data_IF_506357910667
#
_entry.id   IF_506357910667
#
_cell.length_a   1.000
_cell.length_b   1.000
_cell.length_c   1.000
_cell.angle_alpha   90.00
_cell.angle_beta   90.00
_cell.angle_gamma   90.00
#
_symmetry.space_group_name_H-M   'P 1'
#
loop_
_entity.id
_entity.type
_entity.pdbx_description
1 polymer ?
#
# COMPACT_ATOMS: atom_id res chain seq x y z
N UNK A 1 13.89 1.13 -3.41
CA UNK A 1 13.19 2.38 -4.31
C UNK A 1 14.12 1.99 -5.68
N UNK A 2 13.84 3.41 -6.61
CA UNK A 2 14.46 3.21 -7.79
C UNK A 2 14.15 4.59 -8.49
N UNK A 3 15.57 4.81 -9.39
CA UNK A 3 15.48 6.34 -9.82
C UNK A 3 14.86 6.03 -11.50
N UNK A 4 13.57 6.84 -11.60
CA UNK A 4 13.15 7.04 -12.82
C UNK A 4 13.62 7.18 -14.02
N UNK A 5 15.16 7.57 -13.70
CA UNK A 5 16.11 8.16 -15.00
C UNK A 5 17.21 6.85 -14.94
N UNK A 6 17.94 6.94 -14.00
CA UNK A 6 18.84 5.65 -14.60
C UNK A 6 18.53 4.31 -14.07
N UNK A 7 17.63 4.20 -13.27
CA UNK A 7 17.20 2.80 -13.30
C UNK A 7 17.90 2.30 -11.90
N UNK A 8 18.66 2.56 -10.92
CA UNK A 8 19.29 2.39 -10.37
C UNK A 8 18.56 1.98 -9.34
N UNK A 9 18.94 0.54 -8.27
CA UNK A 9 18.04 0.68 -7.24
C UNK A 9 19.02 0.50 -6.05
N UNK A 10 18.11 1.43 -5.26
CA UNK A 10 18.38 1.60 -3.86
C UNK A 10 17.43 0.58 -2.94
N UNK A 11 18.07 -0.20 -2.02
CA UNK A 11 17.47 -1.15 -1.08
C UNK A 11 17.47 0.19 0.56
N UNK A 12 18.08 1.17 0.87
CA UNK A 12 17.65 2.31 1.56
C UNK A 12 17.81 3.39 0.92
N UNK A 13 17.03 4.42 1.59
CA UNK A 13 16.75 5.61 0.95
C UNK A 13 18.34 6.58 1.15
N UNK A 14 18.66 7.35 -0.19
CA UNK A 14 19.77 7.91 0.75
C UNK A 14 19.72 9.33 1.22
N UNK A 15 20.50 9.67 2.39
CA UNK A 15 20.41 10.73 3.01
C UNK A 15 20.00 12.35 2.51
N UNK A 16 20.29 12.39 0.79
CA UNK A 16 20.25 13.52 0.34
C UNK A 16 18.47 13.34 0.05
N UNK A 17 17.85 12.27 0.33
CA UNK A 17 16.74 12.10 -0.10
C UNK A 17 16.48 11.91 -1.79
N UNK A 18 17.53 12.60 -2.76
CA UNK A 18 17.12 12.06 -4.18
C UNK A 18 18.51 11.66 -4.65
N UNK A 19 18.48 10.87 -5.97
CA UNK A 19 19.55 9.79 -6.20
C UNK A 19 20.55 10.63 -6.15
N UNK A 20 22.07 9.78 -5.87
CA UNK A 20 23.23 10.29 -6.14
C UNK A 20 24.14 10.53 -7.15
N UNK A 21 23.33 9.21 -8.28
CA UNK A 21 23.81 9.48 -9.83
C UNK A 21 23.37 10.51 -10.65
N UNK A 22 21.63 10.44 -10.56
CA UNK A 22 20.88 11.04 -11.43
C UNK A 22 20.54 12.91 -11.14
N UNK A 23 20.60 12.91 -9.79
CA UNK A 23 20.13 13.90 -9.30
C UNK A 23 18.23 13.79 -8.74
N UNK A 24 17.65 12.93 -9.81
CA UNK A 24 16.30 12.67 -9.81
C UNK A 24 15.49 12.53 -8.25
N UNK A 25 14.41 12.35 -8.24
CA UNK A 25 13.15 11.95 -7.36
C UNK A 25 13.56 10.14 -7.29
N UNK A 26 13.38 9.68 -6.36
CA UNK A 26 13.43 8.52 -6.27
C UNK A 26 11.54 7.86 -5.87
N UNK A 27 11.35 6.72 -6.62
CA UNK A 27 9.99 6.10 -6.71
C UNK A 27 10.17 4.86 -6.26
N UNK A 28 8.97 4.85 -5.18
CA UNK A 28 8.62 3.59 -4.18
C UNK A 28 8.81 2.87 -5.56
N UNK A 29 9.29 1.04 -5.23
CA UNK A 29 8.89 -0.08 -6.27
C UNK A 29 7.59 -0.91 -6.21
N UNK A 30 7.34 -0.49 -4.69
CA UNK A 30 5.42 -0.92 -4.77
C UNK A 30 4.54 0.03 -3.97
N UNK A 31 3.48 0.06 -4.85
CA UNK A 31 2.56 1.27 -4.30
C UNK A 31 1.38 0.30 -3.91
N UNK A 32 0.83 1.31 -3.11
CA UNK A 32 -0.33 0.69 -2.44
C UNK A 32 -1.29 0.17 -2.95
N UNK A 33 -2.12 0.71 -4.34
CA UNK A 33 -3.04 -0.41 -5.46
C UNK A 33 -2.88 -1.37 -5.80
N UNK A 34 -1.39 -1.64 -5.59
CA UNK A 34 -0.73 -3.17 -5.73
C UNK A 34 -1.19 -4.20 -4.81
N UNK A 35 -0.67 -4.18 -3.80
CA UNK A 35 -0.82 -4.63 -2.35
C UNK A 35 -2.40 -4.56 -2.26
N UNK A 36 -3.40 -3.58 -2.57
CA UNK A 36 -4.92 -4.27 -2.36
C UNK A 36 -5.85 -4.58 -3.12
N UNK A 37 -5.05 -4.26 -4.47
CA UNK A 37 -5.66 -5.05 -5.57
C UNK A 37 -6.38 -6.54 -5.17
N UNK A 38 -5.45 -7.99 -4.55
CA UNK A 38 -5.56 -8.99 -4.58
C UNK A 38 -6.57 -8.97 -3.19
N UNK A 39 -6.42 -7.94 -2.45
CA UNK A 39 -6.76 -8.84 -0.83
C UNK A 39 -8.57 -8.78 -0.20
N UNK A 40 -8.87 -7.71 -1.62
CA UNK A 40 -10.50 -7.68 -1.72
C UNK A 40 -10.92 -8.90 -2.23
N UNK A 41 -10.43 -8.94 -3.63
CA UNK A 41 -10.76 -10.47 -3.94
C UNK A 41 -10.81 -11.83 -3.29
N UNK A 42 -9.52 -11.95 -2.66
CA UNK A 42 -9.12 -12.98 -1.90
C UNK A 42 -9.98 -13.18 -0.74
N UNK A 43 -10.49 -12.50 0.51
CA UNK A 43 -11.92 -11.60 1.11
C UNK A 43 -13.41 -12.20 0.42
N UNK A 44 -13.74 -12.17 -0.58
CA UNK A 44 -14.83 -12.46 -1.88
C UNK A 44 -15.01 -13.84 -1.68
N UNK A 45 -13.66 -14.50 -2.14
CA UNK A 45 -13.31 -16.13 -2.27
C UNK A 45 -13.56 -16.55 -1.24
N UNK A 46 -12.69 -16.19 -0.34
CA UNK A 46 -12.96 -16.67 1.01
C UNK A 46 -14.81 -17.34 2.21
N UNK A 47 -15.04 -16.06 1.69
CA UNK A 47 -16.30 -16.09 2.44
C UNK A 47 -17.64 -16.92 1.30
N UNK A 48 -17.29 -16.60 -0.20
CA UNK A 48 -18.02 -17.37 -0.97
C UNK A 48 -17.92 -19.05 -1.09
N UNK A 49 -16.55 -19.63 -0.79
CA UNK A 49 -16.33 -21.04 -0.15
C UNK A 49 -16.67 -21.33 0.74
N UNK A 50 -16.73 -20.42 1.53
CA UNK A 50 -16.91 -20.93 3.00
C UNK A 50 -15.58 -21.43 3.75
N UNK A 51 -14.62 -20.93 3.68
CA UNK A 51 -13.00 -21.30 4.18
C UNK A 51 -13.31 -21.25 5.59
N UNK A 52 -11.95 -22.44 6.33
CA UNK A 52 -11.58 -22.14 7.77
C UNK A 52 -11.56 -21.35 8.30
N UNK A 53 -12.51 -20.50 9.30
CA UNK A 53 -12.42 -19.44 10.27
C UNK A 53 -11.07 -18.84 10.64
N UNK A 54 -9.92 -19.84 10.41
CA UNK A 54 -8.78 -19.46 10.41
C UNK A 54 -8.17 -18.49 9.53
N UNK A 55 -8.67 -19.06 8.19
CA UNK A 55 -8.19 -18.20 6.97
C UNK A 55 -8.99 -16.62 6.48
N UNK A 56 -10.42 -16.84 6.93
CA UNK A 56 -10.62 -15.56 7.52
C UNK A 56 -10.39 -14.28 8.08
N UNK A 57 -10.14 -14.90 9.80
CA UNK A 57 -9.65 -14.36 10.52
C UNK A 57 -8.35 -13.60 9.97
N UNK A 58 -7.44 -14.85 9.28
CA UNK A 58 -6.21 -14.06 9.12
C UNK A 58 -6.28 -12.86 8.10
N UNK A 59 -7.13 -13.12 6.95
CA UNK A 59 -7.35 -11.79 5.85
C UNK A 59 -7.95 -10.66 6.50
N UNK A 60 -8.51 -10.83 7.92
CA UNK A 60 -9.33 -9.47 8.55
C UNK A 60 -8.01 -8.86 8.65
N UNK A 61 -6.79 -9.52 9.80
CA UNK A 61 -6.29 -9.14 10.13
C UNK A 61 -5.27 -8.45 9.34
N UNK A 62 -4.85 -8.91 8.28
CA UNK A 62 -4.23 -8.54 7.13
C UNK A 62 -4.63 -7.04 6.37
N UNK A 63 -5.77 -6.81 6.55
CA UNK A 63 -6.82 -5.94 6.03
C UNK A 63 -6.73 -4.57 6.86
N UNK A 64 -6.45 -5.24 7.90
CA UNK A 64 -6.95 -4.45 9.18
C UNK A 64 -5.31 -3.57 9.26
N UNK A 65 -4.07 -4.25 9.19
CA UNK A 65 -2.89 -3.64 9.24
C UNK A 65 -2.53 -2.97 7.95
N UNK A 66 -2.53 -3.42 6.51
CA UNK A 66 -2.94 -2.53 5.59
C UNK A 66 -3.53 -1.20 5.77
N UNK A 67 -4.49 -1.10 6.37
CA UNK A 67 -5.63 0.65 6.71
C UNK A 67 -4.85 1.12 7.54
N UNK A 68 -4.07 0.22 8.85
CA UNK A 68 -3.58 0.88 9.86
C UNK A 68 -1.95 1.59 8.98
N UNK A 69 -1.31 0.92 8.23
CA UNK A 69 -0.32 1.26 7.68
C UNK A 69 -0.16 2.39 6.58
N UNK A 70 -1.70 2.58 5.79
CA UNK A 70 -2.03 3.35 4.76
C UNK A 70 -2.63 4.56 5.83
N UNK A 71 -2.63 5.48 6.92
CA UNK A 71 -3.51 6.41 7.32
C UNK A 71 -3.15 7.39 6.28
N UNK A 72 -4.36 7.85 5.82
CA UNK A 72 -4.31 9.47 5.00
C UNK A 72 -3.92 10.47 5.63
N UNK A 73 -3.24 11.32 5.08
CA UNK A 73 -2.92 12.64 6.31
C UNK A 73 -3.90 13.40 6.14
N UNK A 74 -5.04 13.50 5.14
CA UNK A 74 -6.06 13.96 5.10
C UNK A 74 -7.40 13.44 4.02
N UNK A 75 -7.95 12.95 4.63
CA UNK A 75 -9.50 12.70 3.98
C UNK A 75 -10.70 13.46 3.93
N UNK A 76 -10.44 14.01 2.51
CA UNK A 76 -11.61 14.86 1.93
C UNK A 76 -13.04 14.30 2.51
N UNK A 77 -13.34 14.88 3.94
CA UNK A 77 -14.90 14.82 3.99
C UNK A 77 -15.86 15.49 3.03
N UNK A 78 -16.91 15.49 2.40
CA UNK A 78 -17.88 16.15 1.80
C UNK A 78 -18.47 17.09 2.80
N UNK A 79 -19.08 17.76 2.16
CA UNK A 79 -19.96 19.19 2.76
C UNK A 79 -21.04 18.75 3.64
N UNK A 80 -21.44 17.67 3.16
CA UNK A 80 -23.06 17.29 3.48
C UNK A 80 -22.86 16.39 5.10
N UNK A 81 -21.40 16.09 5.42
CA UNK A 81 -21.10 15.72 7.22
C UNK A 81 -21.46 16.37 7.92
N UNK A 82 -21.09 17.50 7.53
CA UNK A 82 -21.13 19.04 8.57
C UNK A 82 -22.72 19.85 8.70
N UNK A 83 -23.82 19.41 8.18
CA UNK A 83 -25.10 19.40 8.13
C UNK A 83 -25.77 18.66 8.96
#
# INVERSE_FOLDING_TARGET
MRCGKCNTIYRRIPLIGKCPNCGEKLILTINEGGIRKYLKISIDISEKYKLKNYILQRLSILNENIDSMFVEAKKQKNLSQFW
#
